data_IF_420787510623
#
_entry.id   IF_420787510623
#
_cell.length_a   1.000
_cell.length_b   1.000
_cell.length_c   1.000
_cell.angle_alpha   90.00
_cell.angle_beta   90.00
_cell.angle_gamma   90.00
#
_symmetry.space_group_name_H-M   'P 1'
#
loop_
_entity.id
_entity.type
_entity.pdbx_description
1 polymer ?
#
# COMPACT_ATOMS: atom_id res chain seq x y z
N UNK A 1 -3.82 4.93 -19.32
CA UNK A 1 -2.12 5.18 -19.32
C UNK A 1 -1.37 4.31 -18.19
N UNK A 2 -0.59 3.57 -18.64
CA UNK A 2 0.19 2.61 -17.44
C UNK A 2 0.40 4.14 -16.62
N UNK A 3 0.43 3.99 -15.05
CA UNK A 3 0.20 4.49 -13.98
C UNK A 3 2.02 4.39 -13.09
N UNK A 4 2.06 3.00 -12.91
CA UNK A 4 3.10 2.41 -11.77
C UNK A 4 3.14 1.69 -13.08
N UNK A 5 4.70 1.32 -13.37
CA UNK A 5 5.34 0.36 -14.24
C UNK A 5 6.73 -0.15 -13.25
N UNK A 6 6.87 -1.84 -13.49
CA UNK A 6 8.04 -2.23 -13.48
C UNK A 6 8.72 -2.75 -14.84
N UNK A 7 9.56 -2.41 -15.29
CA UNK A 7 10.07 -3.08 -16.42
C UNK A 7 11.14 -3.87 -16.02
N UNK A 8 11.36 -5.18 -16.58
CA UNK A 8 12.52 -6.04 -16.20
C UNK A 8 13.48 -6.11 -14.80
N UNK A 9 12.31 -5.92 -13.65
CA UNK A 9 12.63 -5.44 -12.22
C UNK A 9 12.96 -7.08 -11.82
N UNK A 10 14.25 -6.37 -11.13
CA UNK A 10 15.18 -8.12 -10.63
C UNK A 10 15.43 -7.44 -9.22
N UNK A 11 15.13 -8.71 -8.21
CA UNK A 11 15.81 -8.39 -7.04
C UNK A 11 16.49 -9.47 -6.37
N UNK A 12 17.99 -9.81 -5.97
CA UNK A 12 18.58 -10.17 -5.26
C UNK A 12 18.85 -9.74 -4.09
N UNK A 13 19.24 -10.97 -3.20
CA UNK A 13 19.50 -10.23 -1.61
C UNK A 13 20.80 -11.39 -1.08
N UNK A 14 21.39 -10.81 -0.48
CA UNK A 14 23.00 -11.66 -0.28
C UNK A 14 24.04 -11.44 -1.29
N UNK A 15 25.23 -12.65 -1.26
CA UNK A 15 26.47 -12.18 -2.36
C UNK A 15 26.65 -13.71 -1.94
N UNK A 16 27.80 -13.98 -3.09
CA UNK A 16 28.18 -15.26 -3.98
C UNK A 16 27.21 -16.58 -3.58
N UNK A 17 27.50 -17.63 -3.32
CA UNK A 17 26.69 -18.73 -2.71
C UNK A 17 25.70 -18.89 -1.94
N UNK A 18 25.19 -17.70 -1.25
CA UNK A 18 24.09 -17.35 -0.54
C UNK A 18 23.01 -16.47 -1.13
N UNK A 19 23.45 -16.21 -2.63
CA UNK A 19 22.35 -15.52 -3.31
C UNK A 19 21.23 -15.84 -3.40
N UNK A 20 20.03 -14.86 -3.46
CA UNK A 20 18.72 -15.62 -3.62
C UNK A 20 18.03 -14.32 -4.37
N UNK A 21 17.05 -15.04 -5.56
CA UNK A 21 16.85 -14.09 -6.43
C UNK A 21 15.28 -13.83 -6.27
N UNK A 22 14.98 -12.77 -5.76
CA UNK A 22 13.34 -12.86 -5.10
C UNK A 22 12.31 -12.27 -5.59
N UNK A 23 13.03 -11.25 -6.79
CA UNK A 23 11.76 -11.13 -7.98
C UNK A 23 12.89 -11.01 -9.19
N UNK A 24 12.28 -11.85 -10.61
CA UNK A 24 13.34 -12.22 -11.49
C UNK A 24 13.05 -11.85 -12.87
N UNK A 25 12.89 -10.26 -13.03
CA UNK A 25 12.76 -9.41 -13.82
C UNK A 25 11.46 -9.71 -14.65
N UNK A 26 10.60 -9.18 -13.25
CA UNK A 26 9.13 -9.16 -13.82
C UNK A 26 9.14 -7.70 -14.76
N UNK A 27 7.54 -7.54 -15.56
CA UNK A 27 7.31 -6.70 -16.46
C UNK A 27 5.82 -6.82 -15.81
N UNK A 28 5.43 -5.53 -14.90
CA UNK A 28 3.99 -5.27 -14.56
C UNK A 28 3.78 -3.94 -14.86
N UNK A 29 2.41 -3.94 -15.48
CA UNK A 29 1.90 -1.97 -15.88
C UNK A 29 -0.12 -1.89 -15.42
N UNK A 30 0.44 -0.97 -13.97
CA UNK A 30 -0.72 -0.65 -12.98
C UNK A 30 -1.36 0.65 -13.64
N UNK A 31 -2.47 0.76 -14.08
CA UNK A 31 -3.28 1.79 -14.71
C UNK A 31 -3.61 2.78 -13.60
N UNK A 32 -3.90 4.00 -13.62
CA UNK A 32 -4.16 4.85 -12.62
C UNK A 32 -5.29 4.87 -12.66
N UNK A 33 -5.99 5.01 -10.76
CA UNK A 33 -7.23 5.06 -10.28
C UNK A 33 -7.74 2.75 -10.49
N UNK A 34 -6.34 2.03 -10.57
CA UNK A 34 -6.50 0.97 -10.62
C UNK A 34 -6.55 0.21 -9.38
N UNK A 35 -7.00 -0.94 -9.23
CA UNK A 35 -6.94 -2.10 -7.71
C UNK A 35 -6.40 -3.00 -8.10
N UNK A 36 -4.88 -3.29 -7.89
CA UNK A 36 -4.58 -4.73 -8.64
C UNK A 36 -3.99 -5.67 -7.19
N UNK A 37 -4.53 -6.89 -6.79
CA UNK A 37 -3.49 -7.38 -6.14
C UNK A 37 -2.92 -8.37 -6.35
N UNK A 38 -1.77 -8.27 -6.19
CA UNK A 38 -0.68 -9.27 -6.19
C UNK A 38 -0.92 -10.89 -5.21
N UNK A 39 -1.11 -11.46 -5.48
CA UNK A 39 -1.35 -13.27 -5.22
C UNK A 39 0.03 -13.96 -5.06
N UNK A 40 0.04 -15.07 -4.44
CA UNK A 40 0.98 -16.07 -4.71
C UNK A 40 0.95 -16.69 -3.15
N UNK A 41 1.65 -17.68 -3.31
CA UNK A 41 1.96 -18.45 -1.81
C UNK A 41 3.23 -17.38 -0.88
N UNK A 42 3.50 -17.64 0.22
CA UNK A 42 4.71 -17.35 1.13
C UNK A 42 5.75 -17.74 0.24
N UNK A 43 6.90 -16.19 0.40
CA UNK A 43 8.19 -16.68 -0.32
C UNK A 43 8.13 -16.01 -1.63
N UNK A 44 6.88 -16.27 -2.38
CA UNK A 44 6.87 -16.44 -3.77
C UNK A 44 7.61 -14.67 -4.60
N UNK A 45 7.78 -13.62 -3.80
CA UNK A 45 8.70 -12.23 -4.28
C UNK A 45 7.76 -11.32 -4.25
N UNK A 46 6.11 -11.42 -3.90
CA UNK A 46 5.22 -10.19 -3.42
C UNK A 46 5.51 -9.67 -2.56
N UNK A 47 5.79 -9.23 -1.46
CA UNK A 47 6.14 -8.12 -0.49
C UNK A 47 7.24 -7.34 -1.18
N UNK A 48 8.28 -8.12 -1.82
CA UNK A 48 9.66 -7.61 -2.09
C UNK A 48 9.05 -6.62 -3.88
N UNK A 49 8.20 -6.95 -4.10
CA UNK A 49 7.73 -6.44 -5.48
C UNK A 49 7.08 -5.69 -4.98
N UNK A 50 6.04 -5.14 -3.98
CA UNK A 50 5.50 -4.51 -3.61
C UNK A 50 6.12 -3.27 -3.07
N UNK A 51 7.61 -3.59 -2.55
CA UNK A 51 8.53 -2.58 -1.46
C UNK A 51 9.57 -2.11 -2.75
N UNK A 52 9.63 -2.70 -3.69
CA UNK A 52 10.23 -2.17 -4.87
C UNK A 52 9.13 -0.92 -6.13
N UNK A 53 8.14 -1.58 -5.87
CA UNK A 53 7.23 -0.69 -6.79
C UNK A 53 7.17 0.61 -5.81
N UNK A 54 6.72 0.41 -4.40
CA UNK A 54 7.06 1.43 -3.10
C UNK A 54 7.95 2.35 -3.24
N UNK A 55 9.20 2.21 -3.58
CA UNK A 55 9.94 3.00 -3.76
C UNK A 55 10.91 2.96 -2.41
N UNK A 56 10.45 1.60 -1.50
CA UNK A 56 11.00 1.16 -0.29
C UNK A 56 12.52 0.62 -0.77
N UNK A 57 12.58 -0.11 -1.80
CA UNK A 57 13.50 -1.47 -1.84
C UNK A 57 13.83 -0.93 -3.41
N UNK A 58 15.30 -0.92 -3.75
CA UNK A 58 15.83 -0.60 -5.01
C UNK A 58 15.96 -1.66 -5.60
N UNK A 59 15.69 -1.69 -7.10
CA UNK A 59 15.97 -3.29 -7.94
C UNK A 59 17.42 -3.46 -8.12
N UNK A 60 17.73 -4.87 -8.08
CA UNK A 60 18.86 -4.98 -8.61
C UNK A 60 19.44 -4.85 -9.90
N UNK A 61 18.12 -5.26 -10.57
CA UNK A 61 18.19 -4.44 -12.38
C UNK A 61 17.10 -4.19 -12.51
N UNK A 62 16.71 -3.89 -13.93
CA UNK A 62 15.11 -3.42 -14.51
C UNK A 62 15.13 -1.63 -13.50
N UNK A 63 14.11 -1.25 -13.95
CA UNK A 63 13.39 0.05 -13.69
C UNK A 63 12.36 0.16 -13.04
N UNK A 64 11.89 1.18 -11.96
CA UNK A 64 10.50 1.37 -11.86
C UNK A 64 9.83 2.53 -12.05
N UNK A 65 8.86 2.89 -12.64
CA UNK A 65 8.48 4.14 -13.04
C UNK A 65 7.21 4.23 -12.61
N UNK A 66 6.95 5.89 -12.03
CA UNK A 66 5.54 6.27 -11.59
C UNK A 66 5.59 7.39 -12.50
N UNK A 67 4.28 7.02 -13.41
CA UNK A 67 4.16 8.03 -14.75
C UNK A 67 5.46 8.12 -15.46
N UNK A 68 6.11 9.15 -15.93
CA UNK A 68 7.33 9.11 -16.39
C UNK A 68 8.24 9.11 -15.26
N UNK A 69 8.47 9.29 -14.33
CA UNK A 69 9.55 8.93 -13.49
C UNK A 69 10.30 8.03 -13.61
N UNK A 70 11.67 7.44 -13.42
CA UNK A 70 12.10 6.55 -12.72
C UNK A 70 12.49 6.79 -11.31
N UNK A 71 11.83 6.19 -10.88
CA UNK A 71 11.93 6.45 -9.06
C UNK A 71 13.03 6.66 -8.52
N UNK A 72 13.96 5.32 -9.09
CA UNK A 72 15.28 5.38 -8.41
C UNK A 72 16.49 5.84 -9.11
N UNK A 73 16.01 6.61 -10.06
CA UNK A 73 16.81 7.59 -10.84
C UNK A 73 17.22 9.21 -9.77
N UNK A 74 16.04 9.53 -8.85
CA UNK A 74 15.82 10.11 -7.79
C UNK A 74 16.94 9.97 -6.73
N UNK A 75 17.48 11.34 -6.64
CA UNK A 75 19.09 11.43 -5.54
C UNK A 75 18.88 11.94 -4.47
N UNK A 76 19.12 11.55 -3.78
CA UNK A 76 19.46 12.03 -2.07
C UNK A 76 18.10 11.79 -1.67
N UNK A 77 17.43 13.12 -1.14
CA UNK A 77 16.42 13.24 -0.52
C UNK A 77 15.19 12.93 -0.95
N UNK A 78 15.34 13.11 -2.65
CA UNK A 78 13.86 13.21 -3.98
C UNK A 78 13.37 12.09 -3.50
N UNK A 79 13.74 10.40 -3.53
CA UNK A 79 13.01 9.56 -3.52
C UNK A 79 11.83 9.59 -2.14
N UNK A 80 12.92 10.17 -0.84
CA UNK A 80 11.49 10.20 0.48
C UNK A 80 10.88 11.43 0.22
N UNK A 81 10.97 12.79 -0.42
CA UNK A 81 10.16 13.52 -0.66
C UNK A 81 9.22 12.79 -1.50
N UNK A 82 9.38 12.33 -2.85
CA UNK A 82 8.50 11.64 -3.43
C UNK A 82 7.30 10.83 -2.96
N UNK A 83 7.96 9.68 -2.09
CA UNK A 83 7.28 9.25 -1.60
C UNK A 83 6.46 9.74 -0.74
N UNK A 84 6.67 10.49 0.14
CA UNK A 84 5.66 11.67 0.83
C UNK A 84 4.52 12.19 0.26
N UNK A 85 4.70 12.60 -1.14
CA UNK A 85 3.84 13.09 -1.35
C UNK A 85 2.86 12.02 -2.74
N UNK A 86 3.46 11.14 -3.30
CA UNK A 86 2.92 10.38 -4.03
C UNK A 86 2.18 9.13 -3.50
N UNK A 87 2.56 8.74 -1.77
CA UNK A 87 2.90 7.14 -1.55
C UNK A 87 2.16 6.67 -0.48
N UNK A 88 1.09 6.30 0.15
CA UNK A 88 0.72 5.79 1.26
C UNK A 88 0.88 4.09 1.69
N UNK A 89 1.32 4.18 2.73
CA UNK A 89 1.62 2.74 3.31
C UNK A 89 1.06 1.96 4.04
N UNK A 90 0.32 0.64 4.21
CA UNK A 90 -0.27 0.17 4.79
C UNK A 90 0.26 -1.48 4.93
N UNK A 91 0.98 -1.54 6.43
CA UNK A 91 1.79 -2.93 6.62
C UNK A 91 0.96 -4.13 7.35
N UNK A 92 1.13 -5.08 6.72
CA UNK A 92 0.67 -6.44 8.07
C UNK A 92 0.50 -6.03 9.29
N UNK A 93 1.70 -5.44 9.89
CA UNK A 93 1.65 -5.55 11.36
C UNK A 93 1.41 -4.00 11.93
N UNK A 94 0.00 -3.45 11.39
CA UNK A 94 0.00 -2.33 11.54
C UNK A 94 1.20 -0.96 11.97
N UNK A 95 2.00 -1.37 12.44
CA UNK A 95 2.76 -0.57 12.69
C UNK A 95 2.75 0.53 13.20
N UNK A 96 1.90 0.96 14.27
CA UNK A 96 2.04 1.70 15.24
C UNK A 96 2.29 2.24 16.47
N UNK A 97 3.32 3.52 16.77
CA UNK A 97 3.90 3.51 17.75
C UNK A 97 2.86 3.43 19.29
N UNK A 98 3.06 2.52 19.67
CA UNK A 98 2.77 2.16 21.07
C UNK A 98 2.21 2.96 22.04
N UNK A 99 3.08 4.21 22.47
CA UNK A 99 3.03 4.99 22.84
C UNK A 99 2.57 6.77 22.70
N UNK A 100 2.15 6.89 21.31
CA UNK A 100 1.76 7.75 20.78
C UNK A 100 -0.19 7.26 21.06
N UNK A 101 -1.27 8.38 21.14
CA UNK A 101 -2.36 8.08 20.61
C UNK A 101 -2.72 7.76 18.92
N UNK A 102 -3.88 7.35 18.72
CA UNK A 102 -4.36 7.32 17.80
C UNK A 102 -4.34 8.13 16.56
N UNK A 103 -4.66 9.58 17.51
CA UNK A 103 -4.24 11.00 16.34
C UNK A 103 -3.05 11.37 15.83
N UNK A 104 -2.23 11.10 16.92
CA UNK A 104 -0.85 11.17 16.82
C UNK A 104 -0.40 10.41 16.18
N UNK A 105 -0.45 8.75 16.28
CA UNK A 105 0.00 8.11 14.81
C UNK A 105 -0.33 8.83 13.73
N UNK A 106 -1.76 9.04 13.18
CA UNK A 106 -2.06 9.32 12.10
C UNK A 106 -1.64 10.73 11.75
N UNK A 107 -1.02 11.72 12.85
CA UNK A 107 -0.16 12.88 12.06
C UNK A 107 1.12 12.77 11.96
N UNK A 108 1.51 11.32 12.56
CA UNK A 108 3.62 10.87 11.38
C UNK A 108 3.80 11.75 10.57
N UNK A 109 2.82 11.08 9.21
CA UNK A 109 3.22 11.55 8.17
C UNK A 109 3.52 13.25 7.87
N UNK A 110 2.18 13.69 8.54
CA UNK A 110 2.33 15.04 8.42
C UNK A 110 3.29 15.88 9.25
N UNK A 111 4.09 15.16 9.84
CA UNK A 111 5.00 15.64 10.56
C UNK A 111 6.36 16.59 9.97
N UNK A 112 6.66 16.13 8.84
CA UNK A 112 7.32 16.61 7.51
C UNK A 112 6.82 17.62 6.87
N UNK A 113 5.78 17.91 6.72
CA UNK A 113 5.27 18.68 5.89
C UNK A 113 4.97 20.19 6.36
N UNK A 114 4.75 21.49 5.51
CA UNK A 114 4.94 22.48 5.81
C UNK A 114 3.51 23.26 6.29
N UNK A 115 2.45 22.11 7.13
CA UNK A 115 0.89 22.29 7.45
C UNK A 115 1.70 22.84 8.44
N UNK A 116 0.56 24.06 9.39
CA UNK A 116 0.22 24.49 10.71
C UNK A 116 -0.07 23.33 11.59
N UNK A 117 0.13 23.31 12.89
CA UNK A 117 0.09 22.43 14.28
C UNK A 117 -1.50 22.04 13.96
N UNK A 118 -2.70 23.37 13.67
CA UNK A 118 -3.31 23.09 13.57
C UNK A 118 -4.41 22.36 12.27
N UNK A 119 -3.91 22.60 11.00
CA UNK A 119 -4.06 22.10 10.06
C UNK A 119 -3.88 20.38 10.33
N UNK A 120 -2.81 20.09 10.39
CA UNK A 120 -2.11 18.74 10.81
C UNK A 120 -3.16 18.43 11.64
N UNK A 121 -3.79 18.75 12.72
CA UNK A 121 -4.22 17.97 13.52
C UNK A 121 -6.27 18.23 12.77
N UNK A 122 -6.25 18.86 12.03
CA UNK A 122 -7.38 18.92 11.54
C UNK A 122 -7.39 17.80 10.03
N UNK A 123 -6.27 17.94 9.66
CA UNK A 123 -6.32 16.87 8.42
C UNK A 123 -6.36 15.27 9.17
N UNK A 124 -5.83 14.92 10.25
CA UNK A 124 -5.36 13.93 10.77
C UNK A 124 -7.22 13.52 11.76
N UNK A 125 -7.79 14.36 12.13
CA UNK A 125 -9.06 13.82 12.73
C UNK A 125 -10.07 13.69 11.26
N UNK A 126 -9.90 14.49 10.18
CA UNK A 126 -10.70 13.65 9.10
C UNK A 126 -10.26 12.53 8.36
N UNK A 127 -9.48 12.55 8.58
CA UNK A 127 -8.77 11.15 7.87
C UNK A 127 -9.31 9.88 9.04
N UNK A 128 -9.28 10.31 10.34
CA UNK A 128 -10.15 8.95 11.24
C UNK A 128 -11.52 9.33 11.27
N UNK A 129 -12.20 10.05 10.67
CA UNK A 129 -13.51 10.25 10.67
C UNK A 129 -13.75 9.22 9.14
N UNK A 130 -13.10 9.21 8.03
CA UNK A 130 -12.93 8.62 7.27
C UNK A 130 -12.94 7.52 7.46
N UNK A 131 -12.35 6.70 8.53
CA UNK A 131 -12.23 5.63 8.98
C UNK A 131 -13.30 4.83 10.01
N UNK A 132 -14.45 5.67 10.50
CA UNK A 132 -15.38 5.93 11.59
C UNK A 132 -13.95 5.74 12.87
N UNK A 133 -13.27 6.14 13.38
CA UNK A 133 -12.52 6.44 14.39
C UNK A 133 -12.52 7.71 15.41
N UNK A 134 -13.32 9.00 14.62
CA UNK A 134 -12.90 9.95 15.34
C UNK A 134 -13.06 10.07 17.16
N UNK A 135 -13.96 9.64 17.41
CA UNK A 135 -14.04 9.02 18.54
C UNK A 135 -13.25 8.29 19.86
N UNK A 136 -12.11 7.89 19.04
CA UNK A 136 -10.99 7.17 19.59
C UNK A 136 -9.86 7.98 19.12
N UNK A 137 -9.32 9.05 19.02
CA UNK A 137 -8.66 10.06 19.08
C UNK A 137 -7.57 9.81 19.71
N UNK A 138 -8.00 10.08 20.93
CA UNK A 138 -7.18 10.11 22.15
C UNK A 138 -6.57 8.93 22.61
N UNK A 139 -7.08 7.63 22.00
CA UNK A 139 -6.60 6.04 22.73
C UNK A 139 -5.65 6.01 22.39
N UNK A 140 -4.85 4.99 23.15
CA UNK A 140 -3.69 4.45 22.42
C UNK A 140 -3.70 2.98 22.25
N UNK A 141 -3.03 2.77 21.52
CA UNK A 141 -3.14 1.73 20.26
C UNK A 141 -3.61 0.51 20.86
N UNK A 142 -3.04 0.18 22.59
CA UNK A 142 -3.60 -1.18 23.10
C UNK A 142 -4.68 -1.02 23.40
N UNK A 143 -5.49 0.23 23.44
CA UNK A 143 -6.83 0.34 24.02
C UNK A 143 -7.52 0.47 23.29
N UNK A 144 -7.65 -0.40 21.51
CA UNK A 144 -8.66 -0.54 20.00
C UNK A 144 -8.34 -2.05 19.90
N UNK A 145 -8.99 -2.61 19.26
CA UNK A 145 -9.25 -3.37 18.86
C UNK A 145 -8.48 -3.81 17.64
N UNK A 146 -7.40 -5.22 17.35
CA UNK A 146 -7.17 -5.50 16.01
C UNK A 146 -7.26 -4.50 14.51
N UNK A 147 -8.82 -4.67 14.59
CA UNK A 147 -9.07 -4.26 12.91
C UNK A 147 -9.36 -2.51 13.36
N UNK A 148 -9.72 -2.06 14.24
CA UNK A 148 -9.24 -0.75 14.73
C UNK A 148 -7.70 0.13 14.45
N UNK A 149 -6.97 -0.81 14.68
CA UNK A 149 -5.61 -0.51 14.73
C UNK A 149 -5.11 -0.18 13.05
N UNK A 150 -5.61 -1.66 12.45
CA UNK A 150 -5.51 -1.68 11.01
C UNK A 150 -6.32 -0.30 10.38
N UNK A 151 -7.69 0.07 10.89
CA UNK A 151 -8.05 1.35 10.18
C UNK A 151 -7.16 2.66 11.02
N UNK A 152 -6.77 2.65 11.72
CA UNK A 152 -5.53 3.92 12.02
C UNK A 152 -4.64 3.44 11.08
N UNK A 153 -3.72 2.88 10.81
CA UNK A 153 -2.66 2.15 9.69
C UNK A 153 -3.52 2.63 8.36
N UNK A 154 -4.15 2.42 7.78
CA UNK A 154 -4.94 2.90 6.68
C UNK A 154 -5.61 4.65 6.97
N UNK A 155 -5.86 5.14 7.95
CA UNK A 155 -6.35 6.65 8.56
C UNK A 155 -4.35 7.79 7.73
N UNK A 156 -3.97 6.69 8.74
CA UNK A 156 -2.37 7.57 8.66
C UNK A 156 -1.48 7.17 7.27
N UNK A 157 -1.95 6.19 6.34
CA UNK A 157 -1.45 6.49 4.77
C UNK A 157 -2.08 7.13 3.80
N UNK A 158 -3.39 7.54 4.50
CA UNK A 158 -4.46 8.51 3.78
C UNK A 158 -4.24 9.80 3.56
N UNK A 159 -3.48 10.17 4.86
CA UNK A 159 -3.66 11.27 5.20
C UNK A 159 -3.18 12.81 5.10
N UNK A 160 -2.26 12.13 3.86
CA UNK A 160 -1.70 13.37 2.76
C UNK A 160 -2.57 12.90 1.91
N UNK A 161 -3.53 12.52 1.79
CA UNK A 161 -3.97 12.22 0.23
C UNK A 161 -3.40 11.59 -0.76
N UNK A 162 -2.13 10.39 -0.54
CA UNK A 162 -1.11 10.51 -1.78
C UNK A 162 -2.46 9.75 -3.23
N UNK A 163 -1.89 9.30 -4.23
CA UNK A 163 -2.86 9.01 -5.41
C UNK A 163 -2.70 7.29 -5.60
N UNK A 164 -1.58 6.99 -5.09
CA UNK A 164 -1.04 5.72 -4.96
C UNK A 164 -1.22 4.95 -3.13
N UNK A 165 -1.79 3.70 -2.87
CA UNK A 165 -1.67 3.09 -1.85
C UNK A 165 -0.92 1.82 -1.91
N UNK A 166 -0.42 0.98 -1.34
CA UNK A 166 0.54 0.21 -1.07
C UNK A 166 0.45 -0.94 0.10
N UNK A 167 -0.92 -1.71 0.23
CA UNK A 167 -0.76 -2.42 1.39
C UNK A 167 -0.19 -3.64 1.04
N UNK A 168 0.28 -3.97 2.34
CA UNK A 168 1.24 -5.12 2.46
C UNK A 168 0.21 -6.41 3.67
N UNK A 169 -0.52 -7.11 2.80
CA UNK A 169 -1.67 -8.34 3.51
C UNK A 169 -1.77 -7.63 4.70
N UNK A 170 -3.03 -6.26 4.26
CA UNK A 170 -3.84 -5.45 5.44
C UNK A 170 -4.74 -6.23 5.96
N UNK A 171 -5.40 -7.50 5.95
CA UNK A 171 -6.31 -8.22 6.17
C UNK A 171 -5.57 -9.40 7.15
N UNK A 172 -3.89 -9.88 6.91
CA UNK A 172 -3.53 -10.73 7.44
C UNK A 172 -3.70 -11.42 9.14
N UNK A 173 -3.75 -10.30 10.21
CA UNK A 173 -4.02 -10.45 11.43
C UNK A 173 -5.69 -10.22 12.21
N UNK A 174 -6.26 -10.53 10.60
CA UNK A 174 -7.57 -9.60 10.86
C UNK A 174 -8.59 -10.97 11.00
N UNK A 175 -9.86 -10.85 12.00
CA UNK A 175 -10.72 -12.06 11.76
C UNK A 175 -11.52 -11.33 10.61
N UNK A 176 -12.75 -12.69 10.38
CA UNK A 176 -13.37 -12.55 8.43
C UNK A 176 -14.37 -10.91 8.87
N UNK A 177 -14.57 -10.71 10.10
CA UNK A 177 -15.53 -9.37 10.08
C UNK A 177 -14.69 -8.11 9.81
N UNK A 178 -13.58 -8.15 10.56
CA UNK A 178 -12.95 -7.00 10.35
C UNK A 178 -11.91 -7.16 8.60
N UNK A 179 -11.84 -8.25 8.33
CA UNK A 179 -11.21 -8.76 7.15
C UNK A 179 -11.74 -7.98 5.85
N UNK A 180 -13.51 -7.90 6.11
CA UNK A 180 -14.37 -7.69 5.49
C UNK A 180 -14.57 -6.11 5.12
N UNK A 181 -14.80 -5.70 6.96
CA UNK A 181 -14.72 -4.21 6.71
C UNK A 181 -13.68 -3.03 6.54
N UNK A 182 -11.97 -3.84 6.30
CA UNK A 182 -11.09 -3.19 5.97
C UNK A 182 -11.15 -3.38 4.34
N UNK A 183 -11.53 -4.01 3.52
CA UNK A 183 -11.52 -4.27 2.31
C UNK A 183 -12.33 -3.53 1.32
N UNK A 184 -13.51 -3.86 2.36
CA UNK A 184 -14.51 -2.51 1.99
C UNK A 184 -14.08 -0.89 2.09
N UNK A 185 -13.27 -0.57 2.42
CA UNK A 185 -12.52 0.60 2.97
C UNK A 185 -11.96 1.17 1.72
N UNK A 186 -11.09 -0.33 1.79
CA UNK A 186 -10.11 -0.17 0.49
C UNK A 186 -10.58 0.24 -0.77
N UNK A 187 -12.12 -0.93 -1.37
CA UNK A 187 -12.59 -0.20 -2.16
C UNK A 187 -13.15 1.31 -2.62
N UNK A 188 -13.77 1.54 -0.88
CA UNK A 188 -13.87 3.15 -1.21
C UNK A 188 -12.90 3.79 -1.45
N UNK A 189 -11.91 3.25 -1.33
CA UNK A 189 -10.71 4.62 -1.25
C UNK A 189 -10.40 4.82 -2.83
N UNK A 190 -10.39 3.18 -3.31
CA UNK A 190 -10.02 3.66 -5.04
C UNK A 190 -10.89 3.59 -5.56
N UNK A 191 -12.76 4.09 -5.16
CA UNK A 191 -13.84 4.39 -5.96
C UNK A 191 -13.15 6.20 -5.90
N UNK A 192 -12.45 6.95 -5.28
CA UNK A 192 -12.39 7.59 -5.20
C UNK A 192 -11.13 8.33 -6.13
N UNK A 193 -10.63 7.61 -6.09
CA UNK A 193 -9.75 7.89 -7.39
C UNK A 193 -8.32 6.86 -6.92
N UNK A 194 -8.04 6.98 -5.60
CA UNK A 194 -6.87 6.13 -5.66
C UNK A 194 -6.46 4.81 -6.32
N UNK A 195 -5.14 5.11 -6.59
CA UNK A 195 -4.69 3.76 -7.24
C UNK A 195 -4.16 2.48 -6.09
N UNK A 196 -4.68 1.45 -5.83
CA UNK A 196 -3.93 0.62 -5.14
C UNK A 196 -3.57 -0.87 -5.39
N UNK A 197 -2.69 -0.64 -4.78
CA UNK A 197 -1.77 -2.22 -4.71
C UNK A 197 -1.21 -2.89 -3.84
N UNK A 198 -2.54 -4.18 -3.89
CA UNK A 198 -2.33 -4.92 -2.49
C UNK A 198 -1.80 -6.31 -2.40
N UNK A 199 -1.03 -6.73 -1.45
CA UNK A 199 -0.07 -7.83 -1.67
C UNK A 199 -1.52 -8.66 -0.73
N UNK A 200 -1.78 -10.03 -1.13
CA UNK A 200 -3.03 -10.90 -0.19
C UNK A 200 -2.48 -12.47 -1.04
N UNK A 201 -2.13 -13.11 0.36
CA UNK A 201 -2.73 -14.72 -0.08
C UNK A 201 -3.73 -15.34 0.15
N UNK A 202 -5.27 -14.36 0.31
CA UNK A 202 -6.10 -14.91 0.30
C UNK A 202 -7.05 -14.63 -1.53
N UNK A 203 -7.13 -15.50 -1.76
CA UNK A 203 -8.38 -15.46 -3.51
C UNK A 203 -9.23 -14.34 -3.15
N UNK A 204 -10.54 -15.03 -1.45
CA UNK A 204 -11.34 -13.73 -1.43
C UNK A 204 -10.96 -12.05 -1.21
N UNK A 205 -10.00 -11.88 -0.64
CA UNK A 205 -9.93 -10.84 -0.54
C UNK A 205 -8.76 -10.21 -1.89
N UNK A 206 -8.18 -10.69 -2.73
CA UNK A 206 -7.93 -10.12 -3.94
C UNK A 206 -9.04 -10.05 -5.28
N UNK A 207 -10.18 -10.79 -4.80
CA UNK A 207 -11.68 -10.56 -5.88
C UNK A 207 -12.06 -9.48 -5.77
N UNK A 208 -11.51 -7.95 -4.77
CA UNK A 208 -12.18 -7.07 -4.72
C UNK A 208 -11.33 -6.10 -5.50
N UNK A 209 -9.99 -6.48 -5.88
CA UNK A 209 -9.22 -5.77 -6.56
C UNK A 209 -9.84 -5.74 -8.67
N UNK A 210 -9.45 -4.93 -9.28
CA UNK A 210 -10.14 -4.95 -10.80
C UNK A 210 -9.09 -6.38 -11.45
N UNK A 211 -7.95 -6.20 -11.11
CA UNK A 211 -6.95 -7.57 -11.55
C UNK A 211 -6.13 -8.30 -10.36
N UNK A 212 -5.89 -9.13 -10.84
CA UNK A 212 -4.93 -10.29 -9.82
C UNK A 212 -3.86 -10.47 -10.97
N UNK A 213 -2.51 -10.22 -10.44
CA UNK A 213 -1.06 -10.94 -10.55
C UNK A 213 -0.85 -11.99 -9.72
N UNK A 214 -0.63 -13.17 -10.32
CA UNK A 214 -0.27 -14.16 -9.87
C UNK A 214 1.27 -14.48 -9.59
N UNK A 215 1.87 -14.34 -8.82
CA UNK A 215 3.18 -14.50 -8.34
C UNK A 215 3.81 -15.25 -7.69
N UNK A 216 4.55 -16.05 -8.48
CA UNK A 216 5.24 -17.65 -8.01
C UNK A 216 6.80 -17.39 -8.58
N UNK A 217 7.60 -17.96 -7.63
CA UNK A 217 9.28 -18.42 -7.66
C UNK A 217 9.77 -16.75 -7.87
N UNK A 218 9.32 -15.45 -7.68
CA UNK A 218 9.78 -14.35 -8.47
C UNK A 218 9.33 -14.22 -9.75
N UNK A 219 8.31 -14.19 -10.49
CA UNK A 219 8.19 -14.52 -11.62
C UNK A 219 6.60 -14.35 -11.62
N UNK A 220 6.18 -13.45 -12.71
CA UNK A 220 4.17 -13.18 -13.03
C UNK A 220 3.95 -14.34 -13.78
N UNK A 221 3.11 -15.43 -12.87
CA UNK A 221 2.31 -16.81 -13.89
C UNK A 221 1.32 -16.18 -14.50
N UNK A 222 0.48 -15.16 -14.00
CA UNK A 222 -0.65 -15.02 -14.51
C UNK A 222 -1.28 -13.57 -14.37
N UNK A 223 -1.97 -12.87 -14.99
CA UNK A 223 -2.54 -11.69 -14.68
C UNK A 223 -3.90 -11.96 -14.99
N UNK A 224 -4.98 -12.24 -14.37
CA UNK A 224 -6.68 -12.19 -14.33
C UNK A 224 -6.81 -10.64 -14.17
N UNK A 225 -7.63 -10.88 -15.22
CA UNK A 225 -8.73 -9.17 -15.19
C UNK A 225 -10.13 -9.57 -14.94
N UNK A 226 -10.65 -9.03 -14.01
CA UNK A 226 -11.72 -9.06 -13.25
C UNK A 226 -12.85 -8.57 -13.86
N UNK A 227 -13.85 -9.05 -14.64
CA UNK A 227 -14.68 -8.94 -15.43
C UNK A 227 -15.81 -7.34 -14.67
N UNK A 228 -14.90 -6.33 -15.03
CA UNK A 228 -16.06 -4.76 -14.08
C UNK A 228 -17.35 -5.43 -14.17
N UNK A 229 -17.55 -5.84 -12.61
CA UNK A 229 -19.17 -5.11 -12.45
C UNK A 229 -19.47 -4.00 -12.63
N UNK A 230 -19.86 -3.45 -13.60
CA UNK A 230 -20.62 -2.05 -14.02
C UNK A 230 -20.24 -1.26 -13.17
N UNK A 231 -19.27 -0.38 -13.19
CA UNK A 231 -19.52 1.06 -12.95
C UNK A 231 -21.18 1.45 -13.34
N UNK A 232 -22.21 1.05 -12.30
CA UNK A 232 -23.14 2.31 -12.97
C UNK A 232 -22.76 3.35 -12.70
N UNK A 233 -22.44 3.98 -13.75
CA UNK A 233 -22.93 5.80 -13.11
C UNK A 233 -24.34 5.57 -12.77
N UNK A 234 -25.00 6.31 -11.75
CA UNK A 234 -25.77 7.07 -11.27
C UNK A 234 -25.83 8.60 -10.55
#
# INVERSE_FOLDING_TARGET
MSYIQAIRAEKDFGTGDARVTAVRGIDVSIEQGGFVALMGESGAGKSTLLSMLGGLLSPTRGQILIGDIDIYALKGDKLADFRREFMGFIFQSFQLVPYLNVLENVQLPLAVTHHSEADKKTLAFSALERVGLKDKALRLPNQISGGEQERVAIARAVVNEPPILFADEPTGNLDSRNSAEVMKLLKRLNSEGQTIVMVTNSRKNAEHADSIVEVADGLIKETETMALAKRVCA
#
